data_IF_991415832777
#
_entry.id   IF_991415832777
#
_cell.length_a   1.000
_cell.length_b   1.000
_cell.length_c   1.000
_cell.angle_alpha   90.00
_cell.angle_beta   90.00
_cell.angle_gamma   90.00
#
_symmetry.space_group_name_H-M   'P 1'
#
loop_
_entity.id
_entity.type
_entity.pdbx_description
1 polymer ?
#
# COMPACT_ATOMS: atom_id res chain seq x y z
N UNK A 1 18.31 25.95 -10.76
CA UNK A 1 17.36 25.32 -11.50
C UNK A 1 16.54 24.45 -10.19
N UNK A 2 15.13 23.83 -10.45
CA UNK A 2 14.59 23.33 -9.22
C UNK A 2 15.46 22.83 -8.85
N UNK A 3 16.00 21.73 -9.64
CA UNK A 3 17.28 20.63 -8.23
C UNK A 3 17.98 21.08 -7.71
N UNK A 4 18.61 22.46 -8.30
CA UNK A 4 19.61 23.22 -6.90
C UNK A 4 18.89 23.54 -5.94
N UNK A 5 17.43 24.42 -6.47
CA UNK A 5 17.00 25.10 -5.12
C UNK A 5 16.36 23.72 -3.97
N UNK A 6 15.99 22.57 -4.56
CA UNK A 6 15.65 21.60 -3.33
C UNK A 6 17.11 21.08 -3.05
N UNK A 7 18.17 21.11 -3.39
CA UNK A 7 19.18 20.61 -2.79
C UNK A 7 20.00 21.65 -1.80
N UNK A 8 19.83 22.80 -2.31
CA UNK A 8 20.11 23.58 -1.75
C UNK A 8 19.23 23.99 0.42
N UNK A 9 18.07 23.81 0.03
CA UNK A 9 16.87 23.64 0.49
C UNK A 9 17.39 22.43 1.88
N UNK A 10 17.08 21.21 1.19
CA UNK A 10 17.71 20.44 1.63
C UNK A 10 18.71 20.19 2.85
N UNK A 11 20.14 20.86 2.29
CA UNK A 11 21.08 20.98 2.88
C UNK A 11 20.49 21.82 4.32
N UNK A 12 19.63 22.74 4.35
CA UNK A 12 19.83 23.39 5.62
C UNK A 12 19.24 22.47 6.74
N UNK A 13 19.01 21.32 6.30
CA UNK A 13 17.98 20.84 7.33
C UNK A 13 18.64 19.39 7.79
N UNK A 14 19.87 18.88 8.80
CA UNK A 14 20.27 17.71 8.92
C UNK A 14 19.12 16.63 9.24
N UNK A 15 19.30 15.90 8.24
CA UNK A 15 18.04 14.64 8.45
C UNK A 15 17.19 14.83 7.37
N UNK A 16 17.24 15.89 6.84
CA UNK A 16 16.70 15.80 5.86
C UNK A 16 16.74 15.14 4.15
N UNK A 17 17.86 14.75 4.15
CA UNK A 17 18.78 14.51 3.23
C UNK A 17 19.18 12.47 2.86
N UNK A 18 19.30 12.77 4.45
CA UNK A 18 20.18 11.27 4.95
C UNK A 18 19.46 10.33 5.99
N UNK A 19 18.13 10.48 6.15
CA UNK A 19 17.52 9.30 6.94
C UNK A 19 17.02 8.24 5.79
N UNK A 20 18.35 7.16 6.16
CA UNK A 20 18.27 5.83 5.71
C UNK A 20 17.53 5.16 6.53
N UNK A 21 17.15 5.52 7.29
CA UNK A 21 16.60 4.77 8.82
C UNK A 21 14.70 4.78 8.88
N UNK A 22 14.04 6.10 7.94
CA UNK A 22 13.02 6.21 7.88
C UNK A 22 12.11 5.27 7.92
N UNK A 23 11.91 3.80 7.65
CA UNK A 23 11.13 3.23 7.45
C UNK A 23 11.90 1.54 7.69
N UNK A 24 11.43 0.90 8.07
CA UNK A 24 12.16 -0.70 8.16
C UNK A 24 11.08 -1.51 7.35
N UNK A 25 11.61 -3.04 7.20
CA UNK A 25 10.54 -4.06 6.65
C UNK A 25 9.58 -4.32 7.92
N UNK A 26 10.18 -4.34 8.86
CA UNK A 26 9.06 -4.81 10.29
C UNK A 26 7.92 -3.51 10.07
N UNK A 27 7.99 -2.13 9.39
CA UNK A 27 7.05 -1.21 9.77
C UNK A 27 6.02 -1.24 8.70
N UNK A 28 6.38 -2.12 7.30
CA UNK A 28 5.30 -2.55 6.64
C UNK A 28 4.60 -3.83 7.03
N UNK A 29 5.19 -4.99 7.66
CA UNK A 29 4.66 -5.93 8.33
C UNK A 29 3.58 -5.58 9.38
N UNK A 30 3.97 -4.98 9.86
CA UNK A 30 3.21 -4.45 11.13
C UNK A 30 1.90 -3.65 10.53
N UNK A 31 1.80 -2.90 9.44
CA UNK A 31 1.12 -2.19 8.34
C UNK A 31 0.18 -3.21 8.19
N UNK A 32 0.65 -3.99 7.42
CA UNK A 32 -0.06 -5.01 6.68
C UNK A 32 -0.45 -6.07 7.39
N UNK A 33 -0.49 -6.59 8.56
CA UNK A 33 -0.73 -7.78 9.17
C UNK A 33 -2.29 -6.62 10.05
N UNK A 34 -1.90 -5.49 10.31
CA UNK A 34 -3.25 -5.11 11.23
C UNK A 34 -4.22 -4.01 10.02
N UNK A 35 -3.48 -4.09 9.03
CA UNK A 35 -4.86 -3.87 7.85
C UNK A 35 -5.62 -5.41 7.61
N UNK A 36 -4.74 -6.64 7.58
CA UNK A 36 -5.16 -7.25 7.06
C UNK A 36 -6.48 -8.35 8.39
N UNK A 37 -6.85 -7.59 9.35
CA UNK A 37 -7.85 -7.73 10.13
C UNK A 37 -8.65 -7.05 10.42
N UNK A 38 -9.09 -5.73 9.09
CA UNK A 38 -9.84 -4.35 9.08
C UNK A 38 -10.98 -5.08 7.98
N UNK A 39 -11.91 -5.27 8.08
CA UNK A 39 -12.84 -5.49 7.01
C UNK A 39 -12.69 -4.43 5.68
N UNK A 40 -12.39 -4.66 4.34
CA UNK A 40 -12.61 -3.32 3.53
C UNK A 40 -13.62 -3.41 3.05
N UNK A 41 -14.73 -2.79 3.01
CA UNK A 41 -16.03 -2.14 3.20
C UNK A 41 -16.29 -1.13 1.81
N UNK A 42 -15.32 -0.39 2.19
CA UNK A 42 -15.82 1.09 1.28
C UNK A 42 -14.53 1.53 1.00
N UNK A 43 -14.84 2.87 -0.08
CA UNK A 43 -13.28 3.33 -1.00
C UNK A 43 -12.84 4.19 0.28
N UNK A 44 -13.34 4.76 0.81
CA UNK A 44 -12.63 5.71 2.23
C UNK A 44 -11.64 4.68 3.01
N UNK A 45 -11.73 3.48 3.67
CA UNK A 45 -11.13 2.69 3.77
C UNK A 45 -9.60 2.30 3.21
N UNK A 46 -10.23 1.98 1.45
CA UNK A 46 -9.30 1.56 0.79
C UNK A 46 -8.13 2.56 0.75
N UNK A 47 -8.86 3.97 0.79
CA UNK A 47 -8.44 4.97 0.69
C UNK A 47 -7.17 5.02 1.58
N UNK A 48 -7.59 5.06 2.47
CA UNK A 48 -6.91 4.90 3.86
C UNK A 48 -5.79 4.08 3.75
N UNK A 49 -5.85 2.69 3.73
CA UNK A 49 -5.24 1.81 3.71
C UNK A 49 -4.17 1.92 2.24
N UNK A 50 -4.01 2.26 1.14
CA UNK A 50 -3.57 3.13 0.25
C UNK A 50 -2.39 3.80 0.50
N UNK A 51 -2.76 5.20 0.98
CA UNK A 51 -1.77 5.96 1.76
C UNK A 51 -1.15 5.67 3.08
N UNK A 52 -1.46 5.17 3.65
CA UNK A 52 -0.33 4.87 4.70
C UNK A 52 0.39 3.46 4.24
N UNK A 53 0.21 2.27 3.34
CA UNK A 53 1.03 1.45 2.60
C UNK A 53 1.89 1.67 2.06
N UNK A 54 1.25 3.30 0.82
CA UNK A 54 2.58 3.85 -0.37
C UNK A 54 3.55 5.03 0.27
N UNK A 55 3.19 5.35 1.84
CA UNK A 55 3.76 6.18 2.76
C UNK A 55 5.45 5.48 3.62
N UNK A 56 4.99 3.79 3.44
CA UNK A 56 5.90 2.92 4.27
C UNK A 56 7.15 2.60 2.47
N UNK A 57 5.90 1.69 2.05
CA UNK A 57 6.42 1.02 0.88
C UNK A 57 7.45 1.62 -0.26
N UNK A 58 7.21 3.15 -0.51
CA UNK A 58 7.15 3.88 -1.87
C UNK A 58 8.84 3.95 -1.47
N UNK A 59 9.30 4.57 -0.25
CA UNK A 59 10.27 4.69 0.16
C UNK A 59 10.79 3.92 0.27
N UNK A 60 10.82 2.12 0.94
CA UNK A 60 11.63 1.05 0.98
C UNK A 60 11.70 0.77 -0.85
N UNK A 61 11.07 0.64 -1.25
CA UNK A 61 11.63 0.49 -3.12
C UNK A 61 12.08 1.37 -3.18
N UNK A 62 12.42 2.65 -2.89
CA UNK A 62 13.29 3.84 -3.75
C UNK A 62 14.60 3.56 -2.74
N UNK A 63 14.66 3.23 -1.79
CA UNK A 63 16.12 2.78 -0.67
C UNK A 63 16.25 1.14 -1.63
N UNK A 64 15.81 0.34 -2.12
CA UNK A 64 16.29 -1.04 -2.88
C UNK A 64 15.50 -1.79 -1.69
N UNK A 65 15.48 -2.01 -0.58
CA UNK A 65 14.80 -2.35 0.22
C UNK A 65 14.01 -3.14 0.05
N UNK A 66 13.09 -3.35 -0.30
CA UNK A 66 11.93 -3.95 -1.34
C UNK A 66 12.41 -3.64 -2.91
N UNK A 67 11.24 -4.88 -3.52
CA UNK A 67 11.29 -5.06 -5.07
C UNK A 67 10.12 -4.15 -5.23
N UNK A 68 9.57 -4.15 -6.77
CA UNK A 68 8.35 -3.70 -6.82
C UNK A 68 7.38 -4.82 -6.88
N UNK A 69 8.04 -6.01 -7.05
CA UNK A 69 6.67 -7.64 -7.03
C UNK A 69 6.93 -7.48 -5.38
N UNK A 70 8.01 -7.43 -4.76
CA UNK A 70 7.48 -7.41 -3.05
C UNK A 70 6.66 -6.11 -2.40
N UNK A 71 6.53 -5.24 -3.23
CA UNK A 71 5.81 -4.11 -2.64
C UNK A 71 4.44 -5.17 -3.18
N UNK A 72 3.91 -5.36 -4.53
CA UNK A 72 2.55 -5.79 -5.04
C UNK A 72 1.99 -7.13 -3.71
N UNK A 73 3.05 -8.07 -4.15
CA UNK A 73 2.54 -8.74 -3.06
C UNK A 73 2.00 -8.45 -1.56
N UNK A 74 2.68 -7.56 -0.60
CA UNK A 74 2.68 -7.10 0.90
C UNK A 74 1.31 -6.04 0.52
N UNK A 75 1.09 -5.40 -0.79
CA UNK A 75 0.10 -4.69 -0.65
C UNK A 75 -1.45 -5.57 -0.76
N UNK A 76 -0.90 -6.91 -1.45
CA UNK A 76 -2.36 -7.72 -1.46
C UNK A 76 -2.28 -8.33 -0.26
N UNK A 77 -1.01 -8.97 0.51
CA UNK A 77 -1.61 -9.48 1.91
C UNK A 77 -2.42 -8.74 3.26
N UNK A 78 -2.40 -6.94 2.86
CA UNK A 78 -2.81 -6.26 3.73
C UNK A 78 -4.31 -6.07 3.75
N UNK A 79 -4.91 -6.90 2.71
CA UNK A 79 -6.39 -6.89 2.59
C UNK A 79 -7.09 -8.32 3.53
N UNK A 80 -7.94 -8.24 4.11
CA UNK A 80 -8.94 -9.00 4.93
C UNK A 80 -9.07 -10.34 3.82
N UNK A 81 -9.30 -11.54 4.09
CA UNK A 81 -9.40 -12.54 3.14
C UNK A 81 -10.65 -12.33 2.58
N UNK A 82 -11.72 -12.43 2.87
CA UNK A 82 -12.96 -12.17 2.28
C UNK A 82 -12.78 -11.49 1.10
N UNK A 83 -12.26 -10.09 1.42
CA UNK A 83 -11.95 -8.85 0.53
C UNK A 83 -10.72 -9.48 -0.69
N UNK A 84 -10.31 -10.21 0.07
CA UNK A 84 -8.61 -10.87 -0.58
C UNK A 84 -9.28 -11.97 -2.09
N UNK A 85 -10.10 -12.85 -1.63
CA UNK A 85 -10.82 -14.10 -2.54
C UNK A 85 -11.88 -13.34 -3.58
N UNK A 86 -12.34 -11.63 -3.30
CA UNK A 86 -13.25 -11.16 -4.32
C UNK A 86 -12.47 -10.70 -5.23
N UNK A 87 -11.28 -10.03 -4.77
CA UNK A 87 -9.96 -9.21 -6.06
C UNK A 87 -9.33 -10.42 -6.59
N UNK A 88 -8.62 -11.35 -6.27
CA UNK A 88 -8.28 -12.67 -6.54
C UNK A 88 -9.55 -13.04 -7.85
N UNK A 89 -10.78 -13.41 -8.07
CA UNK A 89 -12.07 -13.50 -8.67
C UNK A 89 -11.74 -12.51 -9.48
N UNK A 90 -11.76 -11.41 -9.38
CA UNK A 90 -11.87 -10.50 -10.74
C UNK A 90 -10.37 -10.00 -11.08
N UNK A 91 -9.64 -10.56 -10.38
CA UNK A 91 -8.57 -10.67 -11.28
C UNK A 91 -7.82 -11.98 -12.31
N UNK A 92 -8.43 -12.77 -12.00
CA UNK A 92 -8.11 -14.22 -12.80
C UNK A 92 -9.25 -13.88 -14.22
N UNK A 93 -10.14 -12.81 -14.00
CA UNK A 93 -11.31 -12.62 -15.10
C UNK A 93 -10.03 -11.27 -16.23
N UNK A 94 -9.26 -10.73 -15.77
CA UNK A 94 -8.95 -9.37 -15.92
C UNK A 94 -7.43 -9.55 -16.69
N UNK A 95 -6.78 -10.73 -16.17
CA UNK A 95 -5.36 -11.12 -16.24
C UNK A 95 -5.44 -12.88 -16.51
N UNK A 96 -6.08 -13.34 -17.56
CA UNK A 96 -6.46 -14.62 -17.45
C UNK A 96 -5.51 -15.92 -18.15
N UNK A 97 -4.23 -14.90 -18.60
CA UNK A 97 -2.90 -15.77 -18.65
C UNK A 97 -2.17 -15.44 -17.12
N UNK A 98 -2.27 -15.24 -16.54
CA UNK A 98 -1.81 -15.14 -14.99
C UNK A 98 -0.71 -16.22 -14.28
N UNK A 99 0.29 -16.67 -14.31
CA UNK A 99 1.04 -17.53 -13.94
C UNK A 99 0.31 -17.22 -11.86
N UNK A 100 0.05 -18.47 -11.46
CA UNK A 100 -0.25 -18.78 -10.03
C UNK A 100 0.71 -17.95 -9.02
N UNK A 101 1.96 -18.10 -9.14
CA UNK A 101 2.87 -17.93 -8.57
C UNK A 101 3.84 -16.54 -8.80
N UNK A 102 3.22 -15.70 -10.03
CA UNK A 102 3.68 -14.61 -10.61
C UNK A 102 2.76 -13.14 -9.11
N UNK A 103 3.26 -12.63 -8.61
CA UNK A 103 2.61 -11.49 -8.21
C UNK A 103 1.68 -10.75 -9.06
N UNK A 104 0.55 -10.23 -9.21
CA UNK A 104 0.12 -9.21 -10.01
C UNK A 104 0.76 -8.27 -9.75
N UNK A 105 0.62 -7.19 -11.09
CA UNK A 105 0.97 -5.96 -10.96
C UNK A 105 0.11 -5.09 -10.00
N UNK A 106 1.16 -3.47 -9.26
CA UNK A 106 0.31 -3.03 -8.42
C UNK A 106 -1.13 -2.28 -9.22
N UNK A 107 -0.95 -1.90 -10.43
CA UNK A 107 -1.70 -1.04 -11.32
C UNK A 107 -3.31 -2.35 -11.48
N UNK A 108 -2.95 -3.35 -11.62
CA UNK A 108 -4.19 -4.86 -11.74
C UNK A 108 -4.81 -4.66 -10.50
N UNK A 109 -4.13 -4.42 -9.56
CA UNK A 109 -4.58 -4.79 -8.02
C UNK A 109 -5.17 -3.50 -7.74
N UNK A 110 -4.61 -2.16 -7.53
CA UNK A 110 -5.55 -0.90 -7.33
C UNK A 110 -6.92 -1.04 -8.62
N UNK A 111 -6.93 -1.37 -9.74
CA UNK A 111 -7.71 -1.18 -10.99
C UNK A 111 -8.63 -2.04 -10.31
N UNK A 112 -8.89 -3.34 -10.09
CA UNK A 112 -9.62 -4.64 -9.43
C UNK A 112 -10.15 -4.03 -8.36
N UNK A 113 -9.34 -3.35 -7.43
CA UNK A 113 -10.10 -2.70 -6.23
C UNK A 113 -11.12 -1.77 -6.22
N UNK A 114 -10.62 -0.92 -7.13
CA UNK A 114 -11.35 0.49 -7.35
C UNK A 114 -12.78 0.16 -8.02
N UNK A 115 -12.62 -1.50 -9.01
CA UNK A 115 -13.69 -1.65 -9.39
C UNK A 115 -14.91 -2.66 -8.76
N UNK A 116 -14.46 -3.51 -7.53
CA UNK A 116 -15.03 -4.49 -6.55
C UNK A 116 -15.70 -2.92 -5.78
N UNK A 117 -15.44 -1.70 -5.37
CA UNK A 117 -15.47 -0.81 -4.19
C UNK A 117 -16.84 0.64 -5.28
N UNK A 118 -16.70 0.24 -6.16
CA UNK A 118 -17.21 1.16 -7.34
C UNK A 118 -18.21 1.59 -6.95
N UNK A 119 -19.12 0.93 -6.50
CA UNK A 119 -21.15 1.54 -5.62
C UNK A 119 -20.46 2.08 -4.14
N UNK A 120 -19.50 2.20 -3.42
CA UNK A 120 -19.36 2.54 -2.26
C UNK A 120 -19.04 3.87 -1.89
N UNK A 121 -18.94 4.29 -0.63
CA UNK A 121 -19.33 5.82 -0.73
C UNK A 121 -17.68 6.12 -0.21
N UNK A 122 -17.05 7.17 -0.78
CA UNK A 122 -15.71 7.86 -0.45
C UNK A 122 -15.78 8.46 0.89
N UNK A 123 -16.74 9.13 1.79
CA UNK A 123 -16.46 9.68 2.50
C UNK A 123 -17.22 9.05 4.03
N UNK A 124 -16.96 8.11 3.93
CA UNK A 124 -17.55 6.86 5.20
C UNK A 124 -16.13 7.37 6.27
N UNK A 125 -16.24 7.18 7.83
CA UNK A 125 -15.60 7.66 8.96
C UNK A 125 -15.06 6.41 8.84
N UNK A 126 -13.60 6.50 8.58
CA UNK A 126 -12.83 5.91 8.43
C UNK A 126 -11.46 5.79 9.75
N UNK A 127 -11.20 4.35 10.54
CA UNK A 127 -10.66 3.98 11.55
C UNK A 127 -9.02 4.46 11.27
N UNK A 128 -8.68 5.28 11.47
CA UNK A 128 -7.22 5.15 10.74
C UNK A 128 -6.20 3.94 11.46
N UNK A 129 -5.35 3.62 10.37
CA UNK A 129 -4.75 2.06 10.68
C UNK A 129 -3.55 2.52 11.74
N UNK A 130 -3.37 3.76 12.05
CA UNK A 130 -2.29 4.06 13.25
C UNK A 130 -3.27 3.75 14.73
N UNK A 131 -3.83 3.90 14.55
CA UNK A 131 -5.21 3.75 15.67
C UNK A 131 -5.88 2.43 16.11
N UNK A 132 -5.45 1.56 15.49
CA UNK A 132 -6.22 0.11 15.86
C UNK A 132 -4.75 -0.62 17.01
N UNK A 133 -4.84 -0.37 18.25
CA UNK A 133 -4.07 -1.42 18.85
C UNK A 133 -4.44 -2.98 18.58
N UNK A 134 -3.30 -3.49 18.83
CA UNK A 134 -3.47 -4.91 18.91
C UNK A 134 -3.44 -5.29 20.02
N UNK A 135 -4.48 -5.94 20.69
CA UNK A 135 -4.91 -6.61 21.61
C UNK A 135 -4.17 -8.16 21.62
#
# INVERSE_FOLDING_TARGET
SYEAFKTEVLGLYPGATSDDRRYSRTDLELLVDRSSKIALKNRAQFGEYYREFNRISSWLVQKQKISKHEQSREFMRGFEPAFRERLIGRLQIKVSDHYPEDPYEMKELLDASNWLLAGTSAEAPVVALSDVTSD
#
